data_IF_038749047483
#
_entry.id   IF_038749047483
#
_cell.length_a   1.000
_cell.length_b   1.000
_cell.length_c   1.000
_cell.angle_alpha   90.00
_cell.angle_beta   90.00
_cell.angle_gamma   90.00
#
_symmetry.space_group_name_H-M   'P 1'
#
loop_
_entity.id
_entity.type
_entity.pdbx_description
1 polymer ?
#
# COMPACT_ATOMS: atom_id res chain seq x y z
N UNK A 1 -12.41 30.81 -10.04
CA UNK A 1 -11.14 29.43 -9.11
C UNK A 1 -12.25 28.55 -8.27
N UNK A 2 -12.70 29.02 -7.18
CA UNK A 2 -13.44 28.38 -6.06
C UNK A 2 -14.77 27.74 -6.69
N UNK A 3 -15.31 28.44 -7.87
CA UNK A 3 -16.31 27.63 -8.33
C UNK A 3 -16.29 26.80 -9.48
N UNK A 4 -15.65 26.88 -10.31
CA UNK A 4 -14.78 25.84 -11.17
C UNK A 4 -13.94 24.31 -10.38
N UNK A 5 -13.30 24.99 -9.12
CA UNK A 5 -13.08 23.60 -8.45
C UNK A 5 -14.24 22.60 -7.67
N UNK A 6 -15.42 23.11 -7.50
CA UNK A 6 -16.53 22.10 -7.60
C UNK A 6 -16.86 21.03 -8.77
N UNK A 7 -17.04 21.94 -9.42
CA UNK A 7 -17.32 21.18 -10.85
C UNK A 7 -16.85 20.37 -10.90
N UNK A 8 -15.28 20.18 -10.84
CA UNK A 8 -14.31 19.28 -11.29
C UNK A 8 -14.16 18.29 -10.71
N UNK A 9 -14.25 18.61 -9.44
CA UNK A 9 -14.73 17.46 -8.19
C UNK A 9 -15.66 16.71 -8.70
N UNK A 10 -16.95 17.42 -8.62
CA UNK A 10 -18.14 16.74 -9.12
C UNK A 10 -18.09 15.80 -10.00
N UNK A 11 -17.49 16.07 -11.64
CA UNK A 11 -17.01 15.55 -12.55
C UNK A 11 -16.28 14.50 -12.24
N UNK A 12 -15.28 14.77 -11.96
CA UNK A 12 -14.49 13.46 -10.92
C UNK A 12 -15.09 12.03 -10.21
N UNK A 13 -15.55 13.05 -9.38
CA UNK A 13 -16.44 11.51 -8.83
C UNK A 13 -17.44 10.87 -9.44
N UNK A 14 -18.14 11.23 -10.70
CA UNK A 14 -18.85 10.98 -11.51
C UNK A 14 -18.25 9.95 -12.26
N UNK A 15 -17.36 10.41 -12.85
CA UNK A 15 -16.61 9.49 -14.06
C UNK A 15 -15.52 8.48 -12.68
N UNK A 16 -14.93 8.56 -11.72
CA UNK A 16 -14.48 7.46 -10.66
C UNK A 16 -15.61 6.65 -10.93
N UNK A 17 -17.00 7.01 -10.29
CA UNK A 17 -17.97 5.48 -10.30
C UNK A 17 -18.11 5.11 -11.73
N UNK A 18 -18.31 5.50 -12.37
CA UNK A 18 -18.55 4.92 -13.87
C UNK A 18 -17.08 3.94 -14.07
N UNK A 19 -16.07 4.50 -13.65
CA UNK A 19 -14.68 3.82 -13.92
C UNK A 19 -15.02 2.64 -12.94
N UNK A 20 -15.22 2.82 -11.61
CA UNK A 20 -15.18 2.32 -10.77
C UNK A 20 -16.17 0.82 -11.10
N UNK A 21 -17.26 0.68 -11.70
CA UNK A 21 -18.04 -0.74 -11.89
C UNK A 21 -17.47 -1.05 -13.63
N UNK A 22 -17.03 0.09 -14.41
CA UNK A 22 -16.28 -0.33 -15.57
C UNK A 22 -14.74 -1.95 -14.83
N UNK A 23 -14.10 -1.21 -13.67
CA UNK A 23 -12.65 -1.39 -13.52
C UNK A 23 -13.13 -2.98 -12.79
N UNK A 24 -14.31 -2.72 -12.01
CA UNK A 24 -14.71 -4.07 -11.50
C UNK A 24 -15.58 -5.09 -12.74
N UNK A 25 -16.45 -4.94 -13.79
CA UNK A 25 -16.63 -6.17 -14.81
C UNK A 25 -15.44 -6.72 -15.00
N UNK A 26 -14.18 -5.95 -15.96
CA UNK A 26 -12.60 -6.61 -15.78
C UNK A 26 -11.98 -6.93 -15.50
N UNK A 27 -11.91 -6.82 -14.22
CA UNK A 27 -11.52 -7.38 -13.14
C UNK A 27 -12.13 -8.85 -12.71
N UNK A 28 -13.31 -9.06 -12.86
CA UNK A 28 -14.16 -10.07 -12.48
C UNK A 28 -14.37 -11.13 -13.90
N UNK A 29 -13.83 -10.58 -15.21
CA UNK A 29 -13.78 -11.40 -16.72
C UNK A 29 -12.23 -11.95 -16.11
N UNK A 30 -11.11 -11.58 -15.92
CA UNK A 30 -9.79 -11.80 -15.86
C UNK A 30 -10.13 -12.93 -14.22
N UNK A 31 -10.17 -13.18 -13.34
CA UNK A 31 -10.01 -13.71 -12.23
C UNK A 31 -11.43 -14.55 -11.94
N UNK A 32 -12.08 -15.11 -13.05
CA UNK A 32 -13.48 -16.13 -12.96
C UNK A 32 -12.89 -17.59 -13.48
N UNK A 33 -11.71 -17.69 -14.07
CA UNK A 33 -11.04 -19.04 -14.23
C UNK A 33 -10.01 -19.00 -14.12
N UNK A 34 -9.25 -20.43 -14.32
CA UNK A 34 -7.91 -20.53 -14.34
C UNK A 34 -7.94 -21.60 -14.88
N UNK A 35 -6.60 -22.44 -14.46
CA UNK A 35 -6.12 -23.90 -15.16
C UNK A 35 -4.59 -24.04 -14.64
N UNK A 36 -4.48 -25.21 -14.18
CA UNK A 36 -3.35 -25.57 -13.50
C UNK A 36 -2.89 -26.85 -14.44
N UNK A 37 -1.56 -26.75 -14.67
CA UNK A 37 -0.72 -27.35 -15.51
C UNK A 37 -0.47 -28.75 -15.44
N UNK A 38 0.57 -29.56 -16.09
CA UNK A 38 1.35 -30.43 -15.33
C UNK A 38 2.41 -30.20 -14.19
N UNK A 39 2.72 -31.16 -13.56
CA UNK A 39 3.87 -30.92 -12.48
C UNK A 39 4.71 -30.90 -13.16
N UNK A 40 6.17 -29.75 -12.80
CA UNK A 40 7.19 -29.82 -13.41
C UNK A 40 7.92 -30.37 -14.03
N UNK A 41 7.52 -31.83 -13.28
CA UNK A 41 8.49 -32.75 -13.97
C UNK A 41 8.14 -33.45 -15.17
N UNK A 42 6.77 -33.06 -15.77
CA UNK A 42 5.96 -33.97 -16.49
C UNK A 42 6.21 -32.66 -18.14
N UNK A 43 6.65 -31.11 -17.87
CA UNK A 43 6.92 -30.99 -18.69
C UNK A 43 7.66 -30.85 -19.79
N UNK A 44 7.47 -30.66 -21.27
CA UNK A 44 8.91 -30.88 -22.39
C UNK A 44 9.86 -29.97 -22.10
N UNK A 45 10.65 -29.90 -21.75
CA UNK A 45 12.34 -29.29 -22.22
C UNK A 45 12.25 -29.24 -23.31
N UNK A 46 12.65 -27.62 -24.03
CA UNK A 46 13.55 -26.86 -25.20
C UNK A 46 14.46 -26.25 -24.91
N UNK A 47 15.67 -27.11 -25.36
CA UNK A 47 16.58 -26.32 -25.44
C UNK A 47 17.15 -25.82 -26.89
N UNK A 48 16.56 -24.26 -26.98
CA UNK A 48 17.67 -23.68 -28.42
C UNK A 48 18.48 -22.59 -28.34
N UNK A 49 19.16 -22.81 -28.77
CA UNK A 49 20.75 -21.62 -28.85
C UNK A 49 20.91 -21.53 -27.58
N UNK A 50 20.93 -22.31 -26.31
CA UNK A 50 21.61 -21.89 -24.77
C UNK A 50 20.49 -21.73 -24.04
N UNK A 51 19.20 -21.13 -24.79
CA UNK A 51 18.52 -20.89 -23.79
C UNK A 51 17.44 -22.38 -23.36
N UNK A 52 16.93 -22.55 -21.96
CA UNK A 52 15.95 -23.45 -21.96
C UNK A 52 14.78 -22.97 -21.21
N UNK A 53 13.56 -24.05 -21.76
CA UNK A 53 12.72 -23.37 -21.37
C UNK A 53 11.38 -24.49 -21.62
N UNK A 54 10.32 -24.70 -21.13
CA UNK A 54 9.45 -25.44 -20.85
C UNK A 54 8.04 -25.48 -21.61
N UNK A 55 7.64 -26.10 -22.60
CA UNK A 55 6.43 -26.12 -23.54
C UNK A 55 5.01 -26.96 -22.75
N UNK A 56 4.42 -26.58 -23.09
CA UNK A 56 2.46 -27.29 -23.07
C UNK A 56 1.44 -26.36 -23.69
N UNK A 57 0.62 -27.12 -24.40
CA UNK A 57 0.11 -27.03 -25.16
C UNK A 57 0.81 -25.64 -26.10
N UNK A 58 -0.21 -24.83 -26.87
CA UNK A 58 0.30 -23.60 -27.23
C UNK A 58 1.17 -22.62 -26.35
N UNK A 59 1.61 -22.93 -25.40
CA UNK A 59 2.36 -21.71 -24.38
C UNK A 59 4.01 -22.28 -23.64
N UNK A 60 4.44 -21.33 -24.35
CA UNK A 60 6.22 -21.57 -23.77
C UNK A 60 5.90 -21.10 -22.47
N UNK A 61 6.94 -21.68 -21.23
CA UNK A 61 7.01 -21.30 -19.84
C UNK A 61 8.59 -21.12 -19.81
N UNK A 62 8.66 -19.95 -19.15
CA UNK A 62 10.18 -19.37 -18.71
C UNK A 62 10.30 -19.47 -17.34
N UNK A 63 10.99 -20.00 -16.70
CA UNK A 63 11.50 -20.53 -15.59
C UNK A 63 13.41 -20.25 -15.36
N UNK A 64 13.92 -21.08 -15.41
CA UNK A 64 15.91 -20.84 -15.39
C UNK A 64 15.80 -20.11 -16.63
N UNK A 65 16.37 -19.29 -16.13
CA UNK A 65 17.30 -18.21 -17.44
C UNK A 65 18.94 -18.02 -17.51
N UNK A 66 19.17 -17.85 -18.53
CA UNK A 66 20.90 -17.77 -18.26
C UNK A 66 20.79 -16.45 -19.48
N UNK A 67 20.94 -14.94 -19.41
CA UNK A 67 20.99 -14.01 -20.43
C UNK A 67 22.48 -13.81 -21.14
N UNK A 68 22.14 -14.14 -22.51
CA UNK A 68 23.27 -14.40 -23.08
C UNK A 68 23.81 -12.77 -23.73
N UNK A 69 22.83 -11.82 -23.16
CA UNK A 69 23.19 -10.34 -23.61
C UNK A 69 21.66 -10.09 -24.02
N UNK A 70 21.45 -9.01 -23.87
CA UNK A 70 20.14 -8.18 -24.01
C UNK A 70 19.48 -8.14 -25.36
N UNK A 71 20.65 -7.89 -26.42
CA UNK A 71 20.07 -8.03 -27.88
C UNK A 71 19.49 -9.35 -28.35
N UNK A 72 20.16 -10.18 -27.73
CA UNK A 72 19.95 -11.78 -28.25
C UNK A 72 18.80 -12.32 -27.40
N UNK A 73 18.79 -11.70 -26.48
CA UNK A 73 17.63 -12.07 -25.00
C UNK A 73 16.31 -11.46 -25.87
N UNK A 74 16.32 -10.79 -26.52
CA UNK A 74 15.06 -9.73 -27.27
C UNK A 74 14.75 -10.71 -28.40
N UNK A 75 15.55 -10.74 -29.04
CA UNK A 75 15.55 -11.97 -30.06
C UNK A 75 14.64 -13.35 -29.82
N UNK A 76 15.41 -13.85 -28.97
CA UNK A 76 14.79 -15.33 -28.30
C UNK A 76 13.26 -15.18 -27.50
N UNK A 77 13.30 -13.86 -26.51
CA UNK A 77 11.72 -13.62 -26.58
C UNK A 77 10.76 -13.25 -27.12
N UNK A 78 10.87 -12.46 -28.49
CA UNK A 78 10.42 -12.72 -29.79
C UNK A 78 10.26 -13.29 -30.68
N UNK A 79 11.16 -13.91 -30.74
CA UNK A 79 10.72 -15.14 -31.74
C UNK A 79 9.57 -16.20 -30.45
N UNK A 80 9.74 -16.11 -29.40
CA UNK A 80 8.68 -16.99 -28.35
C UNK A 80 7.56 -16.67 -28.58
N UNK A 81 7.26 -15.18 -28.44
CA UNK A 81 6.12 -14.60 -28.60
C UNK A 81 4.92 -14.97 -29.87
N UNK A 82 6.01 -15.17 -30.86
CA UNK A 82 5.64 -15.15 -32.48
C UNK A 82 4.83 -17.41 -32.75
N UNK A 83 5.31 -18.05 -31.80
CA UNK A 83 5.26 -19.45 -32.37
C UNK A 83 4.33 -19.66 -31.17
N UNK A 84 4.06 -19.08 -29.73
CA UNK A 84 2.70 -19.13 -28.74
C UNK A 84 1.82 -18.36 -28.51
N UNK A 85 1.00 -18.95 -28.22
CA UNK A 85 -0.02 -18.04 -27.78
C UNK A 85 0.42 -17.52 -26.82
N UNK A 86 0.99 -17.59 -25.64
CA UNK A 86 1.47 -17.12 -24.19
C UNK A 86 2.81 -17.29 -24.38
N UNK A 87 3.54 -16.58 -23.54
CA UNK A 87 4.67 -17.06 -23.16
C UNK A 87 5.06 -16.75 -21.01
N UNK A 88 4.89 -17.65 -20.32
CA UNK A 88 4.36 -17.63 -19.17
C UNK A 88 5.35 -17.63 -18.80
N UNK A 89 5.46 -16.08 -17.79
CA UNK A 89 6.69 -16.17 -16.65
C UNK A 89 6.36 -16.83 -15.36
N UNK A 90 7.73 -17.59 -14.82
CA UNK A 90 7.14 -18.08 -13.40
C UNK A 90 7.44 -17.90 -12.32
N UNK A 91 6.43 -17.07 -11.15
CA UNK A 91 7.06 -16.39 -10.62
C UNK A 91 7.99 -16.60 -9.64
N UNK A 92 8.82 -15.95 -8.92
CA UNK A 92 9.84 -16.36 -8.10
C UNK A 92 11.07 -17.17 -8.61
N UNK A 93 10.93 -16.66 -10.02
CA UNK A 93 12.01 -17.56 -10.38
C UNK A 93 13.60 -16.57 -11.09
N UNK A 94 14.30 -17.56 -11.94
CA UNK A 94 15.57 -16.66 -12.24
C UNK A 94 15.17 -15.67 -13.55
N UNK A 95 14.36 -16.50 -14.01
CA UNK A 95 13.54 -15.60 -14.78
C UNK A 95 12.78 -14.18 -14.63
N UNK A 96 11.89 -14.54 -13.73
CA UNK A 96 11.18 -13.48 -13.13
C UNK A 96 11.86 -12.22 -12.12
N UNK A 97 13.70 -12.63 -11.72
CA UNK A 97 14.11 -11.75 -11.35
C UNK A 97 14.82 -10.72 -12.52
N UNK A 98 15.39 -11.50 -13.56
CA UNK A 98 15.82 -11.16 -14.87
C UNK A 98 14.55 -10.07 -15.58
N UNK A 99 13.85 -10.91 -15.99
CA UNK A 99 12.87 -10.10 -16.26
C UNK A 99 12.43 -8.49 -15.53
N UNK A 100 12.24 -8.74 -13.92
CA UNK A 100 11.97 -7.75 -13.75
C UNK A 100 12.94 -6.20 -13.77
N UNK A 101 13.87 -7.02 -14.32
CA UNK A 101 15.12 -5.87 -14.49
C UNK A 101 15.02 -5.31 -15.88
N UNK A 102 14.50 -6.12 -16.95
CA UNK A 102 14.70 -5.36 -18.48
C UNK A 102 13.21 -5.17 -18.88
N UNK A 103 11.73 -5.58 -18.07
CA UNK A 103 10.85 -5.54 -18.47
C UNK A 103 10.25 -4.10 -19.32
N UNK A 104 10.75 -2.96 -18.41
CA UNK A 104 10.86 -1.35 -18.63
C UNK A 104 12.08 -1.39 -20.28
N UNK A 105 12.51 -1.71 -20.96
CA UNK A 105 13.24 -2.07 -22.06
C UNK A 105 12.34 -3.02 -23.00
N UNK A 106 11.70 -3.70 -23.12
CA UNK A 106 11.49 -4.44 -23.94
C UNK A 106 9.87 -4.18 -24.40
N UNK A 107 9.44 -4.55 -25.98
CA UNK A 107 8.55 -3.95 -26.88
C UNK A 107 7.62 -4.13 -26.52
N UNK A 108 6.21 -3.18 -26.34
CA UNK A 108 5.22 -3.72 -25.94
C UNK A 108 4.41 -5.09 -26.66
N UNK A 109 4.96 -5.26 -27.95
CA UNK A 109 4.20 -6.19 -28.75
C UNK A 109 4.96 -7.36 -28.09
N UNK A 110 6.07 -7.61 -27.61
CA UNK A 110 6.55 -8.77 -26.89
C UNK A 110 5.69 -8.94 -25.97
N UNK A 111 5.68 -8.10 -24.50
CA UNK A 111 4.92 -7.64 -23.50
C UNK A 111 3.41 -8.12 -23.44
N UNK A 112 2.88 -7.79 -24.35
CA UNK A 112 1.08 -7.92 -24.68
C UNK A 112 1.03 -9.51 -24.94
N UNK A 113 2.43 -10.36 -25.29
CA UNK A 113 2.08 -11.79 -25.26
C UNK A 113 2.54 -12.50 -24.12
N UNK A 114 2.84 -11.97 -22.84
CA UNK A 114 3.38 -12.29 -21.83
C UNK A 114 2.75 -12.64 -20.66
N UNK A 115 2.95 -13.31 -19.82
CA UNK A 115 1.50 -13.89 -18.87
C UNK A 115 2.42 -14.84 -17.95
N UNK A 116 2.08 -13.94 -16.09
CA UNK A 116 2.41 -14.59 -15.29
C UNK A 116 2.12 -16.25 -14.91
N UNK A 117 2.73 -16.88 -14.77
CA UNK A 117 2.46 -18.10 -14.09
C UNK A 117 2.84 -18.62 -12.67
N UNK A 118 1.50 -18.57 -11.62
CA UNK A 118 1.91 -18.59 -10.02
C UNK A 118 2.70 -19.82 -9.65
N UNK A 119 3.81 -20.35 -9.26
CA UNK A 119 4.35 -21.11 -8.42
C UNK A 119 4.97 -21.30 -7.21
N UNK A 120 5.05 -22.33 -6.59
CA UNK A 120 5.60 -22.42 -5.19
C UNK A 120 6.55 -23.07 -5.32
N UNK A 121 7.17 -22.98 -4.39
CA UNK A 121 9.14 -23.41 -4.17
C UNK A 121 8.61 -24.58 -3.28
N UNK A 122 9.22 -25.89 -3.55
CA UNK A 122 9.10 -26.93 -2.79
C UNK A 122 9.34 -26.75 -1.15
N UNK A 123 10.43 -25.56 -1.17
CA UNK A 123 10.80 -25.54 0.48
C UNK A 123 10.45 -24.63 1.02
N UNK A 124 9.05 -23.69 0.20
CA UNK A 124 8.07 -23.07 0.98
C UNK A 124 6.89 -23.76 1.02
N UNK A 125 6.69 -25.32 0.81
CA UNK A 125 5.54 -26.00 0.32
C UNK A 125 5.61 -27.02 2.41
N UNK A 126 7.35 -26.93 2.49
CA UNK A 126 7.39 -27.74 4.02
C UNK A 126 7.14 -26.36 5.03
N UNK A 127 7.39 -25.55 4.75
CA UNK A 127 7.15 -23.97 5.24
C UNK A 127 5.80 -23.72 6.20
N UNK A 128 5.26 -24.30 5.50
CA UNK A 128 3.70 -23.79 5.28
C UNK A 128 2.48 -24.75 5.47
N UNK A 129 1.64 -24.12 6.39
CA UNK A 129 0.43 -25.29 6.23
C UNK A 129 -0.06 -25.27 4.78
N UNK A 130 -1.32 -25.97 4.74
CA UNK A 130 -1.97 -26.21 3.73
C UNK A 130 -2.94 -24.70 3.34
N UNK A 131 -3.33 -24.43 4.11
CA UNK A 131 -4.07 -23.36 4.21
C UNK A 131 -3.93 -21.87 3.84
N UNK A 132 -2.81 -21.49 4.16
CA UNK A 132 -1.86 -20.74 4.13
C UNK A 132 -1.31 -21.01 2.35
N UNK A 133 -0.83 -22.21 1.67
CA UNK A 133 -0.51 -22.13 0.56
C UNK A 133 -2.06 -21.82 -0.59
N UNK A 134 -3.06 -22.27 -0.36
CA UNK A 134 -3.76 -22.42 -0.43
C UNK A 134 -4.27 -20.71 -0.76
N UNK A 135 -4.28 -20.25 0.33
CA UNK A 135 -4.66 -18.51 0.30
C UNK A 135 -3.44 -17.42 -0.62
N UNK A 136 -2.16 -18.15 -0.82
CA UNK A 136 -1.37 -17.22 -2.12
C UNK A 136 -2.12 -17.69 -3.66
N UNK A 137 -2.65 -19.18 -3.76
CA UNK A 137 -2.66 -18.96 -4.80
C UNK A 137 -4.28 -18.38 -4.73
N UNK A 138 -5.51 -18.35 -4.15
CA UNK A 138 -6.36 -17.42 -3.82
C UNK A 138 -6.29 -15.62 -4.44
N UNK A 139 -5.28 -15.33 -3.56
CA UNK A 139 -4.14 -14.04 -4.10
C UNK A 139 -3.93 -13.72 -5.04
N UNK A 140 -3.25 -14.96 -6.13
CA UNK A 140 -2.52 -15.32 -7.35
C UNK A 140 -4.11 -14.78 -8.57
N UNK A 141 -4.95 -15.72 -8.34
CA UNK A 141 -5.53 -15.20 -8.95
C UNK A 141 -7.20 -13.99 -8.52
N UNK A 142 -7.13 -13.75 -7.88
CA UNK A 142 -8.39 -12.57 -7.31
C UNK A 142 -7.15 -11.18 -7.42
N UNK A 143 -6.68 -11.24 -6.92
CA UNK A 143 -5.79 -10.29 -6.80
C UNK A 143 -4.57 -9.60 -7.63
N UNK A 144 -3.83 -10.68 -8.37
CA UNK A 144 -3.03 -10.69 -8.92
C UNK A 144 -3.23 -11.03 -10.74
N UNK A 145 -4.39 -11.64 -11.39
CA UNK A 145 -5.25 -12.01 -12.09
C UNK A 145 -4.15 -13.11 -12.62
N UNK A 146 -3.21 -14.00 -12.19
CA UNK A 146 -2.54 -15.10 -12.39
C UNK A 146 -3.30 -15.92 -12.45
N UNK A 147 -3.47 -16.31 -13.75
CA UNK A 147 -4.37 -17.58 -13.96
C UNK A 147 -3.85 -19.18 -14.32
N UNK A 148 -2.64 -19.02 -14.54
CA UNK A 148 -1.78 -20.30 -14.80
C UNK A 148 -1.07 -20.51 -13.25
N UNK A 149 -1.19 -21.93 -12.87
CA UNK A 149 -0.51 -22.39 -11.93
C UNK A 149 0.40 -23.34 -12.17
N UNK A 150 1.32 -23.17 -11.71
CA UNK A 150 2.24 -24.45 -11.85
C UNK A 150 2.87 -25.17 -10.08
N UNK A 151 2.73 -26.74 -10.42
CA UNK A 151 3.37 -26.76 -8.82
C UNK A 151 5.03 -28.00 -9.12
N UNK A 152 5.68 -27.92 -7.94
CA UNK A 152 6.58 -28.82 -7.96
C UNK A 152 6.10 -30.34 -8.20
N UNK A 153 7.19 -30.91 -8.07
CA UNK A 153 7.36 -32.51 -7.52
C UNK A 153 7.32 -32.36 -5.79
N UNK A 154 6.06 -32.64 -5.65
CA UNK A 154 6.59 -32.84 -4.16
C UNK A 154 5.12 -33.78 -3.28
N UNK A 155 5.24 -34.34 -2.18
CA UNK A 155 4.25 -35.34 -1.36
C UNK A 155 2.82 -35.07 -1.49
N UNK A 156 3.24 -33.40 -0.97
CA UNK A 156 1.83 -32.40 -0.89
C UNK A 156 0.86 -32.03 -2.08
N UNK A 157 1.76 -32.20 -3.34
CA UNK A 157 1.51 -31.62 -4.58
C UNK A 157 -0.13 -32.25 -4.26
N UNK A 158 -0.62 -33.37 -4.45
CA UNK A 158 -1.57 -33.16 -4.64
C UNK A 158 -3.00 -32.78 -3.83
N UNK A 159 -2.87 -32.95 -2.73
CA UNK A 159 -3.43 -32.66 -1.84
C UNK A 159 -3.81 -30.80 -1.88
N UNK A 160 -2.74 -30.47 -2.38
CA UNK A 160 -2.73 -28.58 -2.60
C UNK A 160 -3.48 -28.73 -3.55
N UNK A 161 -3.37 -29.34 -4.25
CA UNK A 161 -4.52 -29.17 -5.90
C UNK A 161 -5.83 -29.30 -5.83
N UNK A 162 -6.23 -30.40 -4.83
CA UNK A 162 -7.70 -30.78 -4.57
C UNK A 162 -8.16 -29.55 -3.39
N UNK A 163 -7.10 -29.35 -2.42
CA UNK A 163 -8.03 -27.96 -1.96
C UNK A 163 -8.13 -26.75 -2.54
N UNK A 164 -7.05 -26.38 -3.16
CA UNK A 164 -7.29 -25.43 -4.37
C UNK A 164 -8.57 -25.18 -5.65
N UNK A 165 -8.60 -26.68 -5.98
CA UNK A 165 -10.46 -26.92 -6.99
C UNK A 165 -11.33 -27.29 -6.10
N UNK A 166 -11.17 -27.52 -4.57
CA UNK A 166 -12.23 -27.28 -3.46
C UNK A 166 -13.04 -25.92 -3.42
N UNK A 167 -11.50 -25.11 -3.24
CA UNK A 167 -12.04 -23.35 -3.00
C UNK A 167 -12.48 -22.92 -3.67
N UNK A 168 -11.83 -23.11 -5.54
CA UNK A 168 -11.65 -21.95 -6.46
C UNK A 168 -13.01 -22.65 -7.80
N UNK A 169 -12.96 -24.03 -7.32
CA UNK A 169 -13.60 -24.51 -8.36
C UNK A 169 -13.01 -24.97 -9.45
N UNK A 170 -13.69 -25.81 -10.57
CA UNK A 170 -12.98 -26.74 -11.43
C UNK A 170 -11.88 -25.93 -12.79
N UNK A 171 -10.75 -26.57 -12.41
CA UNK A 171 -9.92 -25.55 -13.76
C UNK A 171 -10.17 -25.78 -14.87
N UNK A 172 -10.29 -24.90 -15.98
CA UNK A 172 -10.65 -25.00 -17.59
C UNK A 172 -9.05 -25.20 -18.46
N UNK A 173 -9.48 -25.82 -19.41
CA UNK A 173 -8.21 -25.79 -20.09
C UNK A 173 -7.20 -24.94 -20.69
N UNK A 174 -6.12 -24.99 -20.47
CA UNK A 174 -5.02 -23.96 -20.68
C UNK A 174 -5.67 -23.35 -22.04
N UNK A 175 -5.61 -23.49 -23.20
CA UNK A 175 -6.34 -22.83 -24.17
C UNK A 175 -7.60 -22.00 -24.41
N UNK A 176 -8.50 -22.27 -23.50
CA UNK A 176 -9.59 -21.56 -23.44
C UNK A 176 -9.78 -20.03 -22.65
N UNK A 177 -8.41 -20.06 -21.97
CA UNK A 177 -8.03 -18.79 -21.19
C UNK A 177 -7.79 -17.62 -22.03
N UNK A 178 -8.60 -16.60 -22.00
CA UNK A 178 -8.80 -15.49 -22.93
C UNK A 178 -8.57 -14.06 -21.97
N UNK A 179 -7.69 -12.95 -21.95
CA UNK A 179 -8.16 -12.16 -21.61
C UNK A 179 -8.60 -11.02 -21.26
N UNK A 180 -9.57 -10.34 -20.73
CA UNK A 180 -10.34 -8.85 -21.46
C UNK A 180 -9.46 -8.09 -21.28
N UNK A 181 -9.04 -7.12 -22.17
CA UNK A 181 -8.29 -5.70 -22.13
C UNK A 181 -9.16 -4.50 -21.68
N UNK A 182 -8.72 -3.96 -21.11
CA UNK A 182 -8.97 -2.46 -20.59
C UNK A 182 -9.35 -1.29 -21.86
N UNK A 183 -9.84 -0.64 -21.79
CA UNK A 183 -9.73 0.07 -23.28
C UNK A 183 -9.37 1.55 -22.83
N UNK A 184 -8.32 2.11 -23.47
CA UNK A 184 -7.42 3.32 -23.84
C UNK A 184 -8.29 4.25 -23.05
N UNK A 185 -9.72 4.35 -23.02
CA UNK A 185 -10.70 5.90 -23.27
C UNK A 185 -10.51 5.95 -21.90
N UNK A 186 -10.54 5.11 -20.61
CA UNK A 186 -10.41 5.38 -19.15
C UNK A 186 -9.02 6.10 -18.90
N UNK A 187 -8.02 5.39 -18.95
CA UNK A 187 -6.89 6.12 -18.58
C UNK A 187 -6.73 7.58 -19.67
N UNK A 188 -7.14 8.20 -20.67
CA UNK A 188 -7.27 9.05 -21.18
C UNK A 188 -8.21 10.14 -20.55
N UNK A 189 -9.19 9.66 -20.06
CA UNK A 189 -9.83 10.25 -19.33
C UNK A 189 -9.63 10.84 -17.41
N UNK A 190 -8.94 9.65 -17.05
CA UNK A 190 -8.05 9.44 -16.04
C UNK A 190 -6.50 11.20 -15.81
N UNK A 191 -6.18 10.72 -17.19
CA UNK A 191 -5.04 12.13 -17.21
C UNK A 191 -6.11 13.33 -17.36
N UNK A 192 -6.99 13.06 -18.11
CA UNK A 192 -7.32 14.15 -18.42
C UNK A 192 -7.97 15.74 -17.02
N UNK A 193 -8.36 14.58 -16.03
CA UNK A 193 -9.58 14.42 -14.93
C UNK A 193 -8.19 15.05 -13.85
N UNK A 194 -6.99 14.39 -13.82
CA UNK A 194 -5.75 14.69 -13.27
C UNK A 194 -5.22 15.86 -13.55
N UNK A 195 -5.11 16.56 -14.75
CA UNK A 195 -4.68 17.95 -15.44
C UNK A 195 -5.66 18.49 -14.26
N UNK A 196 -7.46 18.78 -14.97
CA UNK A 196 -7.97 19.21 -14.50
C UNK A 196 -8.18 20.06 -12.88
N UNK A 197 -7.61 18.60 -11.92
CA UNK A 197 -7.94 19.12 -10.55
C UNK A 197 -6.48 19.44 -9.83
N UNK A 198 -5.63 19.12 -10.62
CA UNK A 198 -4.04 19.60 -10.20
C UNK A 198 -4.56 21.07 -10.92
N UNK A 199 -4.66 21.50 -11.78
CA UNK A 199 -5.10 22.66 -12.72
C UNK A 199 -6.10 23.99 -11.70
N UNK A 200 -6.77 23.02 -11.11
CA UNK A 200 -7.93 23.76 -10.08
C UNK A 200 -7.54 24.10 -8.64
N UNK A 201 -6.31 23.56 -8.30
CA UNK A 201 -5.48 23.88 -6.39
C UNK A 201 -4.39 24.70 -7.29
N UNK A 202 -3.49 24.47 -8.48
CA UNK A 202 -2.41 25.10 -8.04
C UNK A 202 -1.61 24.50 -9.80
N UNK A 203 -2.18 25.38 -10.82
CA UNK A 203 -1.92 25.56 -12.17
C UNK A 203 -0.67 24.85 -12.80
N UNK A 204 0.78 25.21 -11.76
CA UNK A 204 1.94 24.93 -11.82
C UNK A 204 1.94 23.09 -11.91
N UNK A 205 1.32 22.91 -10.92
CA UNK A 205 1.23 21.06 -10.78
C UNK A 205 1.07 20.46 -11.73
N UNK A 206 0.01 21.03 -12.74
CA UNK A 206 -0.85 20.54 -13.86
C UNK A 206 0.37 20.54 -15.15
N UNK A 207 1.16 21.40 -15.06
CA UNK A 207 2.36 21.58 -15.75
C UNK A 207 3.16 20.65 -15.55
N UNK A 208 3.93 20.31 -14.49
CA UNK A 208 5.01 19.47 -14.25
C UNK A 208 4.53 18.13 -14.15
N UNK A 209 2.51 17.47 -13.97
CA UNK A 209 2.47 16.88 -14.28
C UNK A 209 2.35 16.26 -15.68
N UNK A 210 1.85 17.17 -16.77
CA UNK A 210 1.93 17.26 -18.06
C UNK A 210 3.17 16.57 -18.69
N UNK A 211 4.17 17.64 -18.13
CA UNK A 211 5.48 17.43 -19.13
C UNK A 211 6.22 15.94 -18.39
N UNK A 212 5.85 15.46 -17.32
CA UNK A 212 6.01 14.16 -16.77
C UNK A 212 5.35 12.80 -17.43
N UNK A 213 3.92 13.38 -17.95
CA UNK A 213 3.46 12.33 -18.84
C UNK A 213 3.59 12.22 -19.80
N UNK A 214 4.21 13.25 -20.69
CA UNK A 214 4.96 13.50 -21.99
C UNK A 214 6.49 12.12 -22.10
N UNK A 215 6.99 12.90 -21.26
CA UNK A 215 8.35 12.49 -21.09
C UNK A 215 8.60 10.93 -20.64
N UNK A 216 7.66 11.31 -19.30
CA UNK A 216 8.19 10.12 -18.46
C UNK A 216 6.87 9.43 -17.96
N UNK A 217 6.40 8.71 -18.73
CA UNK A 217 4.92 8.17 -18.42
C UNK A 217 4.69 7.21 -17.46
N UNK A 218 6.02 6.46 -17.04
CA UNK A 218 5.83 5.62 -15.65
C UNK A 218 6.18 6.35 -14.36
N UNK A 219 6.70 7.54 -14.63
CA UNK A 219 6.81 8.08 -13.21
C UNK A 219 5.79 9.10 -12.94
N UNK A 220 4.91 9.28 -14.02
CA UNK A 220 3.61 10.50 -13.99
C UNK A 220 2.74 10.05 -13.15
N UNK A 221 2.61 9.10 -13.15
CA UNK A 221 1.38 8.41 -11.78
C UNK A 221 2.05 9.22 -10.27
N UNK A 222 3.32 8.35 -10.22
CA UNK A 222 3.68 9.12 -8.32
C UNK A 222 4.04 10.46 -8.54
N UNK A 223 3.81 11.03 -9.33
CA UNK A 223 3.98 12.57 -9.38
C UNK A 223 2.88 12.86 -9.31
N UNK A 224 2.36 12.52 -10.15
CA UNK A 224 0.51 12.86 -9.59
C UNK A 224 -0.18 12.62 -8.38
N UNK A 225 0.14 11.31 -7.83
CA UNK A 225 0.42 11.35 -6.20
C UNK A 225 0.91 12.16 -5.49
N UNK A 226 2.09 12.50 -5.98
CA UNK A 226 2.70 13.37 -4.72
C UNK A 226 2.46 14.82 -4.45
N UNK A 227 1.80 15.22 -5.47
CA UNK A 227 1.16 16.40 -5.86
C UNK A 227 -0.06 16.39 -4.96
N UNK A 228 -1.01 15.70 -5.41
CA UNK A 228 -2.80 15.41 -4.81
C UNK A 228 -2.27 14.81 -3.06
N UNK A 229 -1.27 14.55 -2.46
CA UNK A 229 -0.69 14.65 -0.99
C UNK A 229 -0.68 15.66 -0.49
N UNK A 230 0.26 16.75 -1.86
CA UNK A 230 0.83 18.21 -1.13
C UNK A 230 -0.65 18.69 -0.69
N UNK A 231 -1.63 18.81 -1.77
CA UNK A 231 -2.91 19.35 -2.30
C UNK A 231 -3.87 19.08 -1.13
N UNK A 232 -3.52 17.80 -0.85
CA UNK A 232 -4.76 17.66 -0.07
C UNK A 232 -4.51 17.77 1.18
N UNK A 233 -3.37 17.41 2.23
CA UNK A 233 -2.35 18.15 3.39
C UNK A 233 -2.53 19.62 3.37
N UNK A 234 -1.86 20.69 2.45
CA UNK A 234 -2.04 22.06 2.98
C UNK A 234 -3.31 23.02 2.14
N UNK A 235 -3.62 22.32 1.44
CA UNK A 235 -4.75 23.71 0.32
C UNK A 235 -6.68 22.27 0.71
N UNK A 236 -6.38 21.27 1.08
CA UNK A 236 -7.60 20.88 2.13
C UNK A 236 -8.31 20.55 2.62
N UNK A 237 -7.12 19.91 3.88
CA UNK A 237 -7.23 20.08 5.09
C UNK A 237 -6.13 18.97 5.76
N UNK A 238 -5.68 19.26 6.61
CA UNK A 238 -4.39 18.75 7.71
C UNK A 238 -5.25 18.19 9.23
N UNK A 239 -6.75 18.23 9.12
CA UNK A 239 -6.83 18.04 10.09
C UNK A 239 -8.22 17.49 10.34
N UNK A 240 -9.35 17.87 9.32
CA UNK A 240 -10.44 16.94 9.03
C UNK A 240 -10.23 16.00 8.70
N UNK A 241 -10.51 14.56 9.12
CA UNK A 241 -10.11 12.93 8.82
C UNK A 241 -10.90 12.56 7.54
N UNK A 242 -12.40 12.96 7.83
CA UNK A 242 -13.52 12.96 6.65
C UNK A 242 -12.69 13.46 5.16
N UNK A 243 -12.25 15.11 5.37
CA UNK A 243 -11.93 15.15 4.05
C UNK A 243 -10.99 14.72 3.41
N UNK A 244 -9.88 14.02 4.34
CA UNK A 244 -8.29 13.67 4.14
C UNK A 244 -8.67 12.09 3.01
N UNK A 245 -9.55 11.61 3.95
CA UNK A 245 -9.68 10.28 3.29
C UNK A 245 -10.70 10.23 2.15
N UNK A 246 -11.70 10.83 1.83
CA UNK A 246 -12.68 11.54 0.43
C UNK A 246 -11.40 11.98 -0.47
N UNK A 247 -10.80 12.86 -0.33
CA UNK A 247 -9.93 13.45 -1.68
C UNK A 247 -9.00 12.32 -1.64
N UNK A 248 -8.44 11.70 -0.61
CA UNK A 248 -7.29 10.81 -0.99
C UNK A 248 -8.09 9.52 -1.86
N UNK A 249 -9.19 9.32 -1.71
CA UNK A 249 -9.76 8.11 -2.49
C UNK A 249 -10.26 8.32 -3.81
N UNK A 250 -10.58 9.97 -3.95
CA UNK A 250 -10.94 10.14 -5.19
C UNK A 250 -9.63 10.75 -6.33
N UNK A 251 -8.73 10.91 -5.62
CA UNK A 251 -7.42 11.52 -6.15
C UNK A 251 -6.76 10.26 -6.61
N UNK A 252 -6.57 9.08 -5.79
CA UNK A 252 -6.29 7.59 -6.07
C UNK A 252 -7.12 7.00 -7.14
N UNK A 253 -8.18 6.93 -7.15
CA UNK A 253 -9.03 6.41 -8.06
C UNK A 253 -8.36 7.03 -9.55
N UNK A 254 -8.55 8.33 -9.70
CA UNK A 254 -7.74 9.40 -10.60
C UNK A 254 -6.85 8.63 -10.95
N UNK A 255 -5.47 8.41 -10.30
CA UNK A 255 -4.21 7.65 -10.41
C UNK A 255 -4.07 6.61 -10.66
N UNK A 256 -4.85 5.72 -10.37
CA UNK A 256 -5.42 4.28 -11.00
C UNK A 256 -5.90 4.30 -12.27
N UNK A 257 -7.24 5.24 -12.39
CA UNK A 257 -7.67 5.32 -13.86
C UNK A 257 -6.56 5.55 -15.03
N UNK A 258 -5.78 6.48 -14.73
CA UNK A 258 -4.85 7.13 -15.56
C UNK A 258 -4.09 6.40 -16.32
N UNK A 259 -3.28 5.27 -15.04
CA UNK A 259 -2.72 4.19 -15.47
C UNK A 259 -3.41 2.92 -16.04
N UNK A 260 -4.90 3.05 -15.91
CA UNK A 260 -5.52 1.31 -16.31
C UNK A 260 -4.77 0.95 -17.37
N UNK A 261 -4.18 0.28 -18.01
CA UNK A 261 -3.50 -0.11 -18.99
C UNK A 261 -3.07 -1.99 -18.98
N UNK A 262 -3.48 -2.28 -19.62
CA UNK A 262 -2.83 -4.07 -19.93
C UNK A 262 -1.37 -4.31 -18.95
N UNK A 263 -0.13 -3.38 -19.28
CA UNK A 263 1.15 -4.11 -19.14
C UNK A 263 0.89 -3.69 -17.59
N UNK A 264 0.57 -2.41 -16.96
CA UNK A 264 0.28 -2.12 -15.58
C UNK A 264 -0.64 -2.90 -14.82
N UNK A 265 -1.84 -3.48 -15.15
CA UNK A 265 -3.02 -4.41 -14.95
C UNK A 265 -2.01 -6.05 -14.49
N UNK A 266 -1.41 -6.27 -15.61
CA UNK A 266 -0.94 -7.72 -15.82
C UNK A 266 0.95 -7.73 -14.59
N UNK A 267 1.22 -6.29 -14.49
CA UNK A 267 2.37 -6.51 -13.85
C UNK A 267 3.59 -6.76 -14.84
N UNK A 268 3.60 -6.54 -16.20
CA UNK A 268 4.19 -6.61 -16.90
C UNK A 268 5.33 -5.27 -17.33
N UNK A 269 4.53 -4.13 -16.80
CA UNK A 269 5.54 -3.03 -16.39
C UNK A 269 4.91 -2.32 -15.37
N UNK A 270 5.99 -1.50 -14.30
CA UNK A 270 5.54 -1.18 -13.05
C UNK A 270 5.71 -0.03 -13.11
N UNK A 271 4.83 0.81 -12.34
CA UNK A 271 4.89 2.26 -11.76
C UNK A 271 6.28 2.84 -10.87
N UNK A 272 7.08 3.69 -12.20
CA UNK A 272 8.48 4.09 -11.18
C UNK A 272 8.29 5.04 -10.08
N UNK A 273 9.46 5.15 -9.33
CA UNK A 273 9.06 6.59 -8.71
C UNK A 273 8.47 6.73 -7.23
N UNK A 274 7.96 5.27 -6.61
CA UNK A 274 7.25 5.28 -5.31
C UNK A 274 7.80 5.86 -4.25
N UNK A 275 9.10 5.37 -3.97
CA UNK A 275 9.79 6.13 -3.02
C UNK A 275 9.52 7.37 -2.92
N UNK A 276 9.72 8.67 -4.13
CA UNK A 276 9.73 9.82 -4.18
C UNK A 276 8.03 10.22 -3.14
N UNK A 277 7.03 9.48 -3.69
CA UNK A 277 5.26 9.80 -3.08
C UNK A 277 5.94 9.63 -1.14
N UNK A 278 6.75 8.36 -0.84
CA UNK A 278 6.68 8.20 0.12
C UNK A 278 7.67 9.38 1.18
N UNK A 279 8.37 10.05 0.84
CA UNK A 279 9.42 10.98 1.05
C UNK A 279 9.20 12.41 1.20
N UNK A 280 8.19 13.31 0.15
CA UNK A 280 8.19 14.73 -0.58
C UNK A 280 7.34 15.03 0.78
N UNK A 281 6.06 14.77 0.88
CA UNK A 281 5.15 14.84 1.58
C UNK A 281 5.64 14.97 3.00
N UNK A 282 6.34 14.25 3.78
CA UNK A 282 6.65 14.32 5.04
C UNK A 282 8.01 15.15 5.34
N UNK A 283 8.63 15.06 3.98
CA UNK A 283 9.91 16.12 4.19
C UNK A 283 9.15 17.73 3.99
N UNK A 284 8.26 17.92 3.26
CA UNK A 284 8.09 19.49 3.25
C UNK A 284 7.26 20.07 4.47
N UNK A 285 6.80 18.88 5.35
CA UNK A 285 6.07 19.29 6.74
C UNK A 285 6.69 19.42 7.69
N UNK A 286 8.18 18.74 7.21
CA UNK A 286 9.24 18.48 8.31
C UNK A 286 9.64 20.08 8.06
N UNK A 287 9.69 20.27 7.07
CA UNK A 287 11.12 21.65 6.43
C UNK A 287 10.05 22.83 6.73
N UNK A 288 8.23 22.74 6.61
CA UNK A 288 7.33 24.04 6.95
C UNK A 288 7.51 24.16 8.47
N UNK A 289 7.70 22.45 9.41
CA UNK A 289 7.60 22.64 10.82
C UNK A 289 8.96 23.25 11.39
N UNK A 290 10.51 23.34 10.52
CA UNK A 290 11.12 24.11 10.62
C UNK A 290 11.55 25.40 10.90
N UNK A 291 10.70 25.77 9.54
CA UNK A 291 10.44 27.31 8.83
C UNK A 291 9.59 27.99 9.79
N UNK A 292 8.58 27.62 10.33
CA UNK A 292 7.51 28.03 11.33
C UNK A 292 8.50 27.99 12.70
N UNK A 293 9.04 27.50 13.28
CA UNK A 293 9.90 26.99 14.25
C UNK A 293 11.01 27.88 14.49
N UNK A 294 11.68 28.04 13.45
CA UNK A 294 13.08 29.36 13.26
C UNK A 294 12.73 31.06 12.81
N UNK A 295 11.22 31.03 12.69
CA UNK A 295 10.87 31.99 12.27
C UNK A 295 11.52 32.82 10.98
N UNK A 296 12.26 31.96 9.82
CA UNK A 296 13.09 32.35 8.90
C UNK A 296 11.91 32.87 7.92
N UNK A 297 12.03 33.65 7.22
CA UNK A 297 11.01 34.72 6.14
C UNK A 297 11.83 34.76 4.93
N UNK A 298 11.67 33.85 3.82
CA UNK A 298 12.66 33.97 3.13
C UNK A 298 12.02 34.96 1.67
N UNK A 299 12.41 36.88 2.24
CA UNK A 299 11.94 37.53 1.66
C UNK A 299 13.15 37.65 0.35
N UNK A 300 13.09 37.46 -0.63
CA UNK A 300 14.06 38.22 -1.51
C UNK A 300 15.03 39.21 -1.17
N UNK A 301 16.43 38.66 -0.89
CA UNK A 301 17.77 39.54 -0.69
C UNK A 301 18.61 39.25 0.67
N UNK A 302 17.78 38.48 1.75
CA UNK A 302 18.15 38.15 3.05
C UNK A 302 18.53 36.68 3.04
N UNK A 303 19.47 36.28 2.21
CA UNK A 303 19.83 34.91 2.78
C UNK A 303 20.89 34.99 4.20
N UNK A 304 21.36 35.85 3.80
CA UNK A 304 22.61 36.05 5.04
C UNK A 304 21.97 36.14 6.24
N UNK A 305 21.10 36.99 6.03
CA UNK A 305 19.90 37.52 7.37
C UNK A 305 19.38 35.83 8.27
N UNK A 306 18.91 35.16 7.24
CA UNK A 306 18.30 33.81 7.30
C UNK A 306 19.35 32.69 7.77
N UNK A 307 20.57 32.76 7.50
CA UNK A 307 21.43 31.85 7.43
C UNK A 307 22.12 32.15 9.38
N UNK A 308 22.37 33.54 9.34
CA UNK A 308 22.34 34.56 11.06
C UNK A 308 21.56 33.96 12.05
N UNK A 309 20.04 33.51 11.29
CA UNK A 309 18.75 33.56 12.30
C UNK A 309 19.68 31.20 12.67
N UNK A 310 19.76 30.69 11.78
CA UNK A 310 19.84 29.34 11.80
C UNK A 310 21.00 29.12 12.91
N UNK A 311 21.96 29.96 12.47
CA UNK A 311 23.52 29.80 13.64
C UNK A 311 22.88 30.11 14.85
N UNK A 312 22.38 31.14 15.29
CA UNK A 312 21.55 31.81 16.61
C UNK A 312 20.92 30.95 17.59
N UNK A 313 20.11 29.66 16.68
CA UNK A 313 19.51 29.11 17.11
C UNK A 313 19.99 27.92 18.48
N UNK A 314 19.62 27.93 19.62
CA UNK A 314 20.08 27.15 20.48
C UNK A 314 19.16 26.40 20.65
N UNK A 315 19.24 24.95 19.79
CA UNK A 315 18.63 23.60 20.08
C UNK A 315 18.38 23.23 21.38
N UNK A 316 17.45 22.97 21.97
CA UNK A 316 17.49 22.22 23.36
C UNK A 316 17.85 20.35 22.47
N UNK A 317 18.99 20.09 23.64
CA UNK A 317 19.31 18.63 23.37
C UNK A 317 18.04 17.62 22.56
N UNK A 318 16.93 17.85 23.72
CA UNK A 318 15.67 17.23 23.43
C UNK A 318 15.41 17.22 21.75
N UNK A 319 15.31 18.52 21.49
CA UNK A 319 15.19 18.89 20.21
C UNK A 319 16.11 18.26 19.40
N UNK A 320 17.23 17.69 19.14
CA UNK A 320 17.87 17.32 18.11
C UNK A 320 18.10 15.50 18.51
N UNK A 321 17.51 15.27 19.90
CA UNK A 321 17.40 13.73 19.70
C UNK A 321 16.12 13.30 19.44
N UNK A 322 15.01 13.83 19.30
CA UNK A 322 13.57 13.99 18.78
C UNK A 322 13.64 13.83 17.19
N UNK A 323 14.36 14.68 16.80
CA UNK A 323 14.98 15.03 15.33
C UNK A 323 15.20 13.36 15.00
N UNK A 324 16.34 12.78 15.79
CA UNK A 324 16.85 11.89 15.28
C UNK A 324 15.85 10.86 15.31
N UNK A 325 15.19 10.57 16.52
CA UNK A 325 14.60 9.66 16.37
C UNK A 325 12.95 9.87 15.11
N UNK A 326 12.64 10.59 14.45
CA UNK A 326 11.53 10.97 13.36
C UNK A 326 12.68 10.58 12.14
N UNK A 327 13.70 10.96 12.18
CA UNK A 327 14.52 10.74 10.97
C UNK A 327 14.51 8.94 10.70
N UNK A 328 15.36 8.36 11.90
CA UNK A 328 15.24 6.58 12.16
C UNK A 328 14.05 6.45 11.86
N UNK A 329 12.67 6.52 12.21
CA UNK A 329 11.29 6.31 12.18
C UNK A 329 11.31 6.66 10.63
N UNK A 330 11.72 7.48 9.97
CA UNK A 330 11.49 7.92 8.15
C UNK A 330 12.62 6.76 7.27
N UNK A 331 13.39 6.36 8.09
CA UNK A 331 14.25 5.27 7.58
C UNK A 331 13.93 4.15 7.43
N UNK A 332 13.21 3.78 8.83
CA UNK A 332 12.26 2.29 8.56
C UNK A 332 11.62 1.92 8.26
N UNK A 333 10.44 3.50 8.33
CA UNK A 333 9.16 3.48 7.15
C UNK A 333 9.50 2.98 5.54
N UNK A 334 11.06 4.10 4.74
CA UNK A 334 11.21 3.70 3.60
C UNK A 334 11.72 2.08 3.62
N UNK A 335 12.65 1.68 4.31
CA UNK A 335 13.48 0.31 4.28
C UNK A 335 11.99 -0.89 4.16
N UNK A 336 11.55 -0.70 5.01
CA UNK A 336 9.87 -1.53 5.44
C UNK A 336 8.86 -1.25 4.23
N UNK A 337 9.32 -0.05 3.36
CA UNK A 337 8.11 -0.46 2.23
C UNK A 337 8.38 -0.98 1.12
N UNK A 338 9.80 -1.89 0.90
CA UNK A 338 10.73 -3.00 0.02
C UNK A 338 9.96 -3.98 0.09
N UNK A 339 9.45 -5.28 -1.22
CA UNK A 339 9.03 -6.21 -0.68
C UNK A 339 10.20 -7.37 -0.46
N UNK A 340 11.21 -6.59 0.07
CA UNK A 340 12.66 -7.82 0.57
C UNK A 340 12.71 -7.15 2.21
N UNK A 341 11.40 -6.94 2.74
CA UNK A 341 11.95 -6.69 4.48
C UNK A 341 11.51 -7.83 4.73
N UNK A 342 12.48 -8.41 5.94
CA UNK A 342 11.93 -9.28 6.66
C UNK A 342 10.65 -9.32 8.01
N UNK A 343 9.75 -9.54 7.51
CA UNK A 343 8.74 -10.23 8.46
C UNK A 343 8.41 -11.61 9.17
N UNK A 344 8.36 -10.96 10.41
CA UNK A 344 8.54 -12.05 11.23
C UNK A 344 6.75 -13.02 10.91
N UNK A 345 6.89 -14.25 11.30
CA UNK A 345 6.07 -15.51 11.31
C UNK A 345 4.64 -14.99 11.93
N UNK A 346 4.65 -14.38 12.82
CA UNK A 346 3.54 -14.12 13.85
C UNK A 346 3.03 -12.66 13.32
N UNK A 347 3.82 -11.40 12.59
CA UNK A 347 3.27 -10.73 11.35
C UNK A 347 2.96 -11.18 10.81
N UNK A 348 3.06 -12.50 10.13
CA UNK A 348 2.28 -12.90 9.10
C UNK A 348 0.94 -13.53 9.22
N UNK A 349 0.59 -14.24 10.39
CA UNK A 349 -0.17 -14.75 10.70
C UNK A 349 -1.34 -13.50 10.83
N UNK A 350 -0.56 -12.53 12.07
CA UNK A 350 -1.75 -11.62 12.13
C UNK A 350 -2.38 -10.93 10.69
N UNK A 351 -1.62 -10.72 9.81
CA UNK A 351 -1.80 -10.10 8.17
C UNK A 351 -3.13 -11.40 7.76
N UNK A 352 -2.40 -12.76 7.62
CA UNK A 352 -3.26 -13.04 6.83
C UNK A 352 -4.62 -13.30 8.02
N UNK A 353 -4.54 -13.34 8.90
CA UNK A 353 -6.01 -13.49 9.92
C UNK A 353 -6.89 -12.19 9.44
N UNK A 354 -6.45 -10.77 9.66
CA UNK A 354 -7.25 -9.95 8.91
C UNK A 354 -7.39 -10.04 8.06
N UNK A 355 -7.01 -10.56 6.94
CA UNK A 355 -7.58 -10.76 5.21
C UNK A 355 -8.68 -11.68 5.28
N UNK A 356 -8.42 -12.92 5.91
CA UNK A 356 -9.75 -13.88 6.01
C UNK A 356 -10.92 -12.97 6.86
N UNK A 357 -10.53 -12.25 7.93
CA UNK A 357 -11.95 -11.76 8.67
C UNK A 357 -11.84 -10.53 7.74
N UNK A 358 -11.77 -9.86 7.07
CA UNK A 358 -11.51 -8.18 6.22
C UNK A 358 -11.96 -8.37 5.01
N UNK A 359 -12.00 -9.03 4.16
CA UNK A 359 -11.13 -9.83 2.53
C UNK A 359 -10.12 -9.65 2.20
N UNK A 360 -9.56 -8.13 3.00
CA UNK A 360 -8.28 -6.97 2.47
C UNK A 360 -7.54 -6.54 3.46
N UNK A 361 -6.75 -6.90 3.37
CA UNK A 361 -5.94 -6.33 4.87
C UNK A 361 -5.83 -5.11 4.75
N UNK A 362 -5.65 -4.25 6.62
CA UNK A 362 -5.60 -3.29 6.46
C UNK A 362 -4.37 -2.45 6.39
N UNK A 363 -3.84 -1.45 5.90
CA UNK A 363 -2.50 -1.17 6.05
C UNK A 363 -1.97 -0.39 7.32
N UNK A 364 -1.23 -1.35 7.58
CA UNK A 364 -0.66 -1.04 9.07
C UNK A 364 -0.03 0.37 9.34
N UNK A 365 0.79 0.80 8.48
CA UNK A 365 0.83 2.77 8.22
C UNK A 365 -0.14 3.34 8.50
N UNK A 366 -1.31 2.76 8.05
CA UNK A 366 -1.80 4.28 8.20
C UNK A 366 -2.78 3.70 9.52
N UNK A 367 -3.22 2.92 10.66
CA UNK A 367 -2.88 2.95 11.65
C UNK A 367 -2.48 3.48 12.84
N UNK A 368 -0.93 3.54 12.32
CA UNK A 368 -0.01 4.43 13.03
C UNK A 368 -0.76 5.89 12.33
N UNK A 369 -0.74 6.51 11.46
CA UNK A 369 -1.44 7.75 11.19
C UNK A 369 -2.56 8.18 11.80
N UNK A 370 -3.13 7.04 11.97
CA UNK A 370 -4.93 7.59 12.15
C UNK A 370 -4.92 7.88 13.93
N UNK A 371 -3.65 7.07 14.88
CA UNK A 371 -3.26 7.46 15.84
C UNK A 371 -3.10 9.08 15.95
N UNK A 372 -2.24 9.38 15.38
CA UNK A 372 -1.94 10.79 15.28
C UNK A 372 -3.07 11.68 14.95
N UNK A 373 -4.14 11.61 14.51
CA UNK A 373 -5.40 12.02 13.69
C UNK A 373 -6.57 12.06 15.29
N UNK A 374 -6.45 11.22 16.10
CA UNK A 374 -7.27 11.46 17.14
C UNK A 374 -6.93 11.42 18.68
N UNK A 375 -5.34 11.60 18.51
CA UNK A 375 -4.34 12.24 19.73
C UNK A 375 -4.35 13.84 19.97
N UNK A 376 -4.39 14.41 20.92
CA UNK A 376 -3.63 15.44 20.81
C UNK A 376 -2.48 16.06 20.44
N UNK A 377 -2.19 16.94 19.77
CA UNK A 377 -0.90 17.16 20.04
C UNK A 377 -0.20 17.61 21.01
N UNK A 378 1.27 16.92 21.47
CA UNK A 378 1.91 17.74 22.63
C UNK A 378 2.04 19.36 22.73
N UNK A 379 2.22 19.79 23.75
CA UNK A 379 3.05 21.35 23.60
C UNK A 379 3.88 21.72 22.97
N UNK A 380 4.28 22.99 21.85
CA UNK A 380 5.39 22.85 21.57
C UNK A 380 6.33 21.63 20.87
N UNK A 381 5.70 20.81 20.23
CA UNK A 381 5.92 19.14 19.70
C UNK A 381 4.72 18.96 18.35
N UNK A 382 3.84 19.97 17.87
CA UNK A 382 2.61 19.64 16.99
C UNK A 382 3.45 19.27 15.18
N UNK A 383 4.69 19.56 15.22
CA UNK A 383 5.46 19.24 14.08
C UNK A 383 5.19 17.73 13.93
N UNK A 384 5.57 16.94 15.10
CA UNK A 384 5.79 15.25 15.21
C UNK A 384 4.13 14.46 14.71
N UNK A 385 3.40 15.65 15.37
CA UNK A 385 1.64 15.18 14.73
C UNK A 385 1.47 15.32 13.13
N UNK A 386 2.46 16.49 12.88
CA UNK A 386 1.83 16.91 11.31
C UNK A 386 2.50 15.65 10.84
N UNK A 387 3.55 15.54 10.87
CA UNK A 387 4.23 14.59 10.14
C UNK A 387 3.78 13.41 10.21
N UNK A 388 3.22 12.57 11.26
CA UNK A 388 2.75 11.39 11.31
C UNK A 388 1.26 11.55 10.21
N UNK A 389 0.72 12.73 10.52
CA UNK A 389 -0.75 12.60 10.12
C UNK A 389 -0.83 12.64 8.27
N UNK A 390 0.90 13.28 8.03
CA UNK A 390 1.16 13.25 6.21
C UNK A 390 1.23 11.83 5.94
N UNK A 391 1.48 10.65 6.59
CA UNK A 391 1.84 8.98 6.21
C UNK A 391 0.20 9.09 5.70
N UNK A 392 -0.79 9.59 6.50
CA UNK A 392 -2.11 8.96 6.27
C UNK A 392 -2.43 9.25 4.02
N UNK A 393 -2.51 10.62 3.85
CA UNK A 393 -2.70 10.95 2.90
C UNK A 393 -1.50 10.37 1.35
N UNK A 394 -0.29 9.75 1.79
CA UNK A 394 0.37 9.39 1.59
C UNK A 394 0.25 7.59 1.35
N UNK A 395 0.05 6.99 2.09
CA UNK A 395 -0.24 5.44 2.09
C UNK A 395 -1.37 5.22 1.50
N UNK A 396 -2.69 5.92 1.09
CA UNK A 396 -3.80 5.65 0.44
C UNK A 396 -3.22 5.91 -0.96
N UNK A 397 -3.06 6.54 -0.96
CA UNK A 397 -2.23 7.08 -3.01
C UNK A 397 -1.55 6.11 -2.88
N UNK A 398 -0.72 5.96 -1.84
CA UNK A 398 0.56 4.55 -2.35
C UNK A 398 -0.49 3.58 -2.95
N UNK A 399 -1.59 2.81 -2.17
CA UNK A 399 -2.36 1.58 -2.27
C UNK A 399 -2.81 2.00 -4.03
N UNK A 400 -3.31 3.00 -4.28
CA UNK A 400 -3.71 3.10 -5.65
C UNK A 400 -2.56 3.13 -6.60
N UNK A 401 -0.88 3.21 -6.73
CA UNK A 401 -0.39 3.26 -7.77
C UNK A 401 -0.13 1.50 -8.00
N UNK A 402 -0.57 0.11 -6.77
CA UNK A 402 -0.46 -0.86 -7.21
C UNK A 402 -1.50 -1.34 -8.53
N UNK A 403 -1.68 -0.53 -9.54
CA UNK A 403 -2.63 -0.68 -10.46
C UNK A 403 -2.96 -2.27 -10.83
N UNK A 404 -2.12 -3.40 -10.65
CA UNK A 404 -2.18 -4.41 -10.90
C UNK A 404 -3.30 -5.14 -9.77
N UNK A 405 -3.45 -4.60 -8.49
CA UNK A 405 -4.75 -5.28 -7.75
C UNK A 405 -6.05 -4.41 -8.23
N UNK A 406 -6.95 -5.22 -8.12
CA UNK A 406 -8.85 -4.44 -8.29
C UNK A 406 -8.98 -3.94 -7.47
N UNK A 407 -9.53 -2.22 -8.40
CA UNK A 407 -9.68 -1.13 -7.64
C UNK A 407 -10.71 -1.20 -6.13
N UNK A 408 -11.72 -1.86 -6.15
CA UNK A 408 -12.01 -2.33 -4.78
C UNK A 408 -11.41 -2.95 -4.06
N UNK A 409 -10.55 -3.42 -4.27
CA UNK A 409 -9.39 -4.63 -2.92
C UNK A 409 -9.09 -3.28 -2.83
N UNK A 410 -8.66 -2.28 -3.51
CA UNK A 410 -7.89 -0.98 -2.95
C UNK A 410 -8.40 0.25 -2.56
N UNK A 411 -9.71 0.20 -2.59
CA UNK A 411 -11.01 0.89 -2.13
C UNK A 411 -11.20 0.17 -0.39
N UNK A 412 -11.53 -1.13 -0.29
CA UNK A 412 -11.82 -1.76 0.31
C UNK A 412 -10.27 -2.07 1.52
N UNK A 413 -9.22 -1.80 1.56
CA UNK A 413 -8.10 -2.15 2.12
C UNK A 413 -8.37 -0.41 2.66
N UNK A 414 -8.75 0.92 1.90
CA UNK A 414 -8.62 1.59 3.12
C UNK A 414 -9.86 1.89 3.77
N UNK A 415 -10.67 1.29 3.54
CA UNK A 415 -11.97 1.37 4.62
C UNK A 415 -11.60 0.85 5.54
N UNK A 416 -11.21 -0.53 5.55
CA UNK A 416 -10.75 -1.25 6.76
C UNK A 416 -9.71 -0.78 7.47
N UNK A 417 -8.45 -0.29 6.77
CA UNK A 417 -7.99 0.34 7.39
C UNK A 417 -7.86 1.91 8.55
N UNK A 418 -9.14 2.75 8.05
CA UNK A 418 -10.36 3.08 8.56
C UNK A 418 -10.77 2.67 10.17
N UNK A 419 -11.57 1.95 9.39
CA UNK A 419 -12.79 0.81 10.35
C UNK A 419 -11.89 0.21 11.49
N UNK A 420 -10.67 0.00 11.27
CA UNK A 420 -9.90 -0.63 12.49
C UNK A 420 -9.35 0.11 13.04
N UNK A 421 -8.84 1.18 12.74
CA UNK A 421 -8.37 2.13 13.22
C UNK A 421 -9.11 2.99 14.43
N UNK A 422 -10.45 3.13 14.10
CA UNK A 422 -11.31 3.68 14.72
C UNK A 422 -12.10 2.76 15.61
N UNK A 423 -11.97 1.69 15.63
CA UNK A 423 -12.57 0.32 17.03
C UNK A 423 -11.37 0.32 17.54
N UNK A 424 -10.20 0.26 17.41
CA UNK A 424 -9.13 0.35 18.21
C UNK A 424 -9.15 1.60 19.03
N UNK A 425 -9.41 2.78 18.56
CA UNK A 425 -9.63 3.83 19.17
C UNK A 425 -10.52 4.11 20.70
N UNK A 426 -11.60 3.18 20.16
CA UNK A 426 -12.48 3.05 21.04
C UNK A 426 -12.53 2.17 22.04
N UNK A 427 -11.60 0.91 21.45
CA UNK A 427 -10.91 -0.21 22.83
C UNK A 427 -10.36 1.24 23.90
N UNK A 428 -9.08 1.69 23.77
CA UNK A 428 -8.01 2.32 24.28
C UNK A 428 -9.27 3.30 25.25
N UNK A 429 -10.01 3.99 24.82
CA UNK A 429 -10.58 4.95 25.09
C UNK A 429 -11.69 4.54 26.65
N UNK A 430 -12.16 3.07 25.82
CA UNK A 430 -12.91 2.53 26.88
C UNK A 430 -11.89 2.04 28.29
N UNK A 431 -10.63 1.30 27.78
CA UNK A 431 -10.12 0.98 28.93
C UNK A 431 -9.23 2.13 29.59
N UNK A 432 -9.30 3.41 29.20
CA UNK A 432 -9.01 4.38 30.10
C UNK A 432 -10.24 4.51 30.65
N UNK A 433 -11.42 5.12 30.63
CA UNK A 433 -12.57 5.33 31.15
C UNK A 433 -12.76 3.87 32.35
N UNK A 434 -12.13 2.74 31.82
CA UNK A 434 -12.60 1.50 33.00
C UNK A 434 -11.00 1.83 34.12
N UNK A 435 -9.74 2.18 33.96
CA UNK A 435 -8.65 2.87 34.93
C UNK A 435 -8.81 3.46 35.56
N UNK A 436 -9.91 4.69 35.38
CA UNK A 436 -10.19 5.97 35.50
C UNK A 436 -11.40 5.29 36.92
N UNK A 437 -12.08 5.04 36.20
CA UNK A 437 -13.72 4.26 36.92
C UNK A 437 -12.79 3.50 38.66
N UNK A 438 -11.67 2.57 38.54
CA UNK A 438 -11.04 1.30 39.17
C UNK A 438 -10.45 2.64 40.22
N UNK A 439 -9.63 4.00 39.66
CA UNK A 439 -8.97 4.30 40.29
C UNK A 439 -9.63 5.18 41.35
N UNK A 440 -10.54 5.81 40.88
CA UNK A 440 -11.58 6.17 41.41
C UNK A 440 -12.65 6.07 42.61
N UNK A 441 -12.92 4.43 41.99
CA UNK A 441 -12.96 3.90 43.01
C UNK A 441 -12.25 3.05 44.54
N UNK A 442 -10.87 3.09 44.17
CA UNK A 442 -9.69 2.77 44.78
C UNK A 442 -9.77 4.06 45.99
N UNK A 443 -9.60 5.14 45.40
CA UNK A 443 -9.54 6.40 46.00
C UNK A 443 -10.59 6.74 47.17
N UNK A 444 -12.07 6.41 46.54
CA UNK A 444 -13.07 6.23 47.62
C UNK A 444 -13.42 5.54 48.93
N UNK A 445 -12.91 4.33 48.54
CA UNK A 445 -12.67 3.08 49.73
C UNK A 445 -11.26 3.57 50.81
N UNK A 446 -10.51 3.97 50.04
CA UNK A 446 -9.52 4.64 51.31
C UNK A 446 -9.61 5.70 51.67
N UNK A 447 -10.57 6.86 51.63
CA UNK A 447 -11.24 7.45 52.22
C UNK A 447 -12.47 7.18 53.64
N UNK A 448 -13.32 6.25 52.89
CA UNK A 448 -13.80 5.93 53.67
C UNK A 448 -13.52 4.56 55.08
N UNK A 449 -12.57 4.17 54.57
CA UNK A 449 -11.69 3.14 55.69
C UNK A 449 -11.01 4.22 56.28
N UNK A 450 -10.61 5.50 56.11
CA UNK A 450 -9.68 6.12 56.97
C UNK A 450 -10.49 7.50 58.39
N UNK A 451 -11.74 7.52 57.80
CA UNK A 451 -13.18 7.76 58.30
C UNK A 451 -13.53 6.88 59.36
N UNK A 452 -13.04 5.95 58.82
CA UNK A 452 -14.09 4.61 60.02
C UNK A 452 -12.70 4.42 61.12
N UNK A 453 -11.98 4.73 60.47
CA UNK A 453 -10.21 4.78 61.37
C UNK A 453 -10.26 5.87 62.62
N UNK A 454 -10.43 6.68 62.40
CA UNK A 454 -10.96 8.16 63.02
C UNK A 454 -11.60 7.81 63.71
N UNK A 455 -13.33 7.44 63.50
CA UNK A 455 -14.19 7.32 64.53
C UNK A 455 -13.74 6.18 65.37
N UNK A 456 -13.66 5.14 64.93
CA UNK A 456 -12.95 4.24 66.15
C UNK A 456 -12.32 4.79 67.24
N UNK A 457 -10.90 5.46 66.37
CA UNK A 457 -10.09 5.70 67.12
C UNK A 457 -10.79 7.12 68.43
N UNK A 458 -11.86 7.89 67.85
CA UNK A 458 -12.50 8.49 69.21
C UNK A 458 -13.39 8.56 70.09
N UNK A 459 -14.06 7.20 69.26
CA UNK A 459 -14.40 6.12 70.49
C UNK A 459 -13.89 5.33 71.52
N UNK A 460 -12.63 4.98 70.84
CA UNK A 460 -11.59 4.70 72.19
C UNK A 460 -11.16 5.40 73.62
N UNK A 461 -11.12 6.89 72.39
CA UNK A 461 -10.20 7.94 73.63
C UNK A 461 -11.79 8.14 74.49
N UNK A 462 -13.02 8.40 73.60
CA UNK A 462 -14.05 8.70 74.87
C UNK A 462 -14.56 7.79 76.08
N UNK A 463 -14.30 6.32 75.59
CA UNK A 463 -14.18 5.43 76.46
C UNK A 463 -12.98 5.24 77.30
N UNK A 464 -12.24 5.54 77.33
CA UNK A 464 -10.63 5.40 78.21
C UNK A 464 -10.82 6.88 79.13
N UNK A 465 -12.08 7.42 78.73
CA UNK A 465 -11.64 8.67 79.62
C UNK A 465 -13.11 8.15 80.66
N UNK A 466 -14.18 8.13 80.22
CA UNK A 466 -15.22 7.49 81.27
C UNK A 466 -15.14 6.05 82.38
N UNK A 467 -13.63 5.73 81.89
CA UNK A 467 -13.05 4.34 83.02
C UNK A 467 -11.92 4.43 84.24
N UNK A 468 -11.90 6.05 84.09
CA UNK A 468 -10.91 6.52 84.71
C UNK A 468 -10.96 7.71 85.90
N UNK A 469 -12.69 7.04 86.51
CA UNK A 469 -12.78 8.06 87.45
C UNK A 469 -13.51 6.58 89.04
#
# INVERSE_FOLDING_TARGET
MRKIRKYVVLISIIFSIVFFFYSLYVDIANSSTYSILPIESQLHIIENNGYFYYTYENHAILKDFQSQGFEEDIIFLKDLTLRYKYVLIVEFSDFDKYFTEIKDRLDKDILNNMRYAHYIKAAEIDKFDDEMIVQRFHRALKERKIRYFIFPEHSRTLNLINLIQKDLGTPVNINSINYSEPTFIFSGIGVGLIFLNLFSYVPLFAIIYILCFIFLNNWSFTIAATLFSIIIFFRVSKNNLLKIISYSLLFGILVFMSGYNNLLIFKLNNVRGVKILLVVLPALVLLKAFIDFTGITFKKGDIKNAFKKIKSIRFRKTDIVLLLLVIIAGIIYIVRSSNWAFVTNFERKVRDYFERVLIARPRTKEIISYFFYYTPSLPGRSFIWNTFRAILPVSILNTFLHIHTPLYLSILRTINGFLVSLILLLIILFVETLIKKIRESKSSNQLENGLQKVEESQEEQENSQTKGV
#
